data_IF_981805927476
#
_entry.id   IF_981805927476
#
_cell.length_a   1.000
_cell.length_b   1.000
_cell.length_c   1.000
_cell.angle_alpha   90.00
_cell.angle_beta   90.00
_cell.angle_gamma   90.00
#
_symmetry.space_group_name_H-M   'P 1'
#
loop_
_entity.id
_entity.type
_entity.pdbx_description
1 polymer ?
#
# COMPACT_ATOMS: atom_id res chain seq x y z
N UNK A 1 -0.80 8.28 -20.48
CA UNK A 1 -0.19 7.31 -19.31
C UNK A 1 -1.26 7.17 -17.94
N UNK A 2 -1.24 5.53 -17.50
CA UNK A 2 -2.13 6.07 -15.96
C UNK A 2 -2.12 6.85 -15.05
N UNK A 3 -0.64 7.42 -15.15
CA UNK A 3 -0.81 8.15 -13.66
C UNK A 3 -1.21 9.25 -14.33
N UNK A 4 -1.16 10.47 -15.45
CA UNK A 4 -1.70 11.19 -15.71
C UNK A 4 -3.11 11.57 -15.67
N UNK A 5 -3.43 10.23 -16.01
CA UNK A 5 -5.22 10.12 -15.42
C UNK A 5 -5.68 9.79 -14.10
N UNK A 6 -4.73 9.23 -13.78
CA UNK A 6 -5.27 8.94 -12.04
C UNK A 6 -4.79 10.73 -11.44
N UNK A 7 -4.18 11.58 -11.67
CA UNK A 7 -3.36 13.15 -11.35
C UNK A 7 -4.47 13.92 -11.84
N UNK A 8 -5.08 13.76 -13.01
CA UNK A 8 -6.19 14.46 -13.28
C UNK A 8 -7.73 14.16 -12.02
N UNK A 9 -7.60 12.86 -11.76
CA UNK A 9 -8.72 12.81 -11.02
C UNK A 9 -8.41 13.21 -9.49
N UNK A 10 -7.57 13.91 -8.87
CA UNK A 10 -6.90 14.00 -7.68
C UNK A 10 -6.35 12.98 -7.33
N UNK A 11 -6.06 11.66 -7.52
CA UNK A 11 -5.08 10.74 -7.15
C UNK A 11 -3.30 10.98 -7.09
N UNK A 12 -3.02 10.95 -5.87
CA UNK A 12 -1.87 11.15 -5.77
C UNK A 12 -1.27 9.83 -6.35
N UNK A 13 -0.13 10.42 -7.41
CA UNK A 13 0.78 9.16 -8.10
C UNK A 13 2.19 9.44 -7.92
N UNK A 14 2.67 8.54 -6.61
CA UNK A 14 4.28 8.17 -6.53
C UNK A 14 4.66 7.54 -7.10
N UNK A 15 6.08 7.75 -7.54
CA UNK A 15 6.82 6.95 -8.56
C UNK A 15 8.18 6.60 -7.78
N UNK A 16 8.49 5.15 -7.79
CA UNK A 16 9.86 4.74 -6.95
C UNK A 16 10.48 4.59 -8.15
N UNK A 17 12.17 5.08 -7.52
CA UNK A 17 13.28 5.10 -8.31
C UNK A 17 13.74 4.09 -8.83
N UNK A 18 13.29 2.89 -7.79
CA UNK A 18 14.11 1.31 -7.69
C UNK A 18 12.96 0.56 -7.94
N UNK A 19 12.65 0.57 -6.17
CA UNK A 19 11.56 -0.97 -6.10
C UNK A 19 10.00 -0.26 -5.22
N UNK A 20 9.39 -0.44 -6.02
CA UNK A 20 7.64 -0.04 -5.83
C UNK A 20 7.42 -0.66 -4.91
N UNK A 21 7.52 -1.84 -4.29
CA UNK A 21 7.17 -2.40 -2.64
C UNK A 21 7.52 -1.82 -1.21
N UNK A 22 8.84 -1.27 -1.52
CA UNK A 22 9.57 -0.38 -0.42
C UNK A 22 9.02 0.78 -0.50
N UNK A 23 8.88 1.49 -1.34
CA UNK A 23 7.71 2.79 -1.51
C UNK A 23 6.38 2.74 -0.73
N UNK A 24 5.74 1.80 -1.42
CA UNK A 24 4.17 1.24 -0.98
C UNK A 24 4.31 1.19 0.63
N UNK A 25 5.23 0.14 0.98
CA UNK A 25 5.20 -0.67 2.47
C UNK A 25 5.54 1.23 3.39
N UNK A 26 6.65 1.61 2.84
CA UNK A 26 7.16 2.95 3.81
C UNK A 26 6.17 4.67 3.84
N UNK A 27 5.37 4.00 2.73
CA UNK A 27 4.57 5.50 2.23
C UNK A 27 2.90 4.72 3.25
N UNK A 28 3.06 3.56 3.53
CA UNK A 28 1.85 2.96 3.85
C UNK A 28 2.35 3.27 5.82
N UNK A 29 3.34 2.65 6.38
CA UNK A 29 3.89 2.98 7.74
C UNK A 29 4.00 4.36 8.07
N UNK A 30 4.16 5.21 7.13
CA UNK A 30 3.85 6.56 7.14
C UNK A 30 2.18 7.27 7.67
N UNK A 31 1.95 6.81 6.39
CA UNK A 31 0.14 7.39 6.81
C UNK A 31 -0.33 6.63 8.15
N UNK A 32 0.22 5.52 8.53
CA UNK A 32 -0.50 5.04 9.61
C UNK A 32 -0.29 5.39 11.07
N UNK A 33 0.67 6.42 10.97
CA UNK A 33 0.75 7.32 11.78
C UNK A 33 -0.32 8.11 12.39
N UNK A 34 -0.82 8.78 11.56
CA UNK A 34 -2.45 9.58 11.81
C UNK A 34 -3.88 9.05 11.04
N UNK A 35 -3.92 7.88 10.70
CA UNK A 35 -4.89 7.41 10.09
C UNK A 35 -4.78 5.98 9.70
N UNK A 36 -6.07 5.06 9.74
CA UNK A 36 -6.06 3.80 9.38
C UNK A 36 -5.73 3.53 8.15
N UNK A 37 -5.13 3.07 7.47
CA UNK A 37 -4.88 3.09 6.17
C UNK A 37 -5.31 1.41 5.71
N UNK A 38 -5.42 1.31 3.91
CA UNK A 38 -5.88 -0.08 3.42
C UNK A 38 -4.34 0.02 2.59
N UNK A 39 -3.51 -0.89 2.01
CA UNK A 39 -2.90 -1.55 0.87
C UNK A 39 -3.14 -2.60 0.69
N UNK A 40 -3.58 -2.07 -0.82
CA UNK A 40 -3.66 -3.18 -1.81
C UNK A 40 -2.98 -3.84 -2.84
N UNK A 41 -2.73 -4.99 -3.10
CA UNK A 41 -1.13 -5.30 -3.71
C UNK A 41 -1.13 -7.37 -3.50
N UNK A 42 -0.40 -7.80 -4.63
CA UNK A 42 -0.82 -9.23 -5.07
C UNK A 42 0.24 -9.57 -3.91
N UNK A 43 1.14 -9.10 -4.13
CA UNK A 43 2.73 -10.31 -3.86
C UNK A 43 2.81 -10.05 -2.08
N UNK A 44 3.82 -11.28 -1.65
CA UNK A 44 3.44 -12.10 -0.84
C UNK A 44 4.58 -11.24 0.14
N UNK A 45 5.95 -10.73 -1.04
CA UNK A 45 6.63 -9.52 -0.28
C UNK A 45 6.61 -7.91 0.06
N UNK A 46 5.64 -7.58 -0.20
CA UNK A 46 5.16 -6.75 0.08
C UNK A 46 4.19 -6.58 1.45
N UNK A 47 3.74 -7.88 1.57
CA UNK A 47 2.89 -8.16 2.98
C UNK A 47 4.39 -8.85 3.96
N UNK A 48 5.01 -9.13 3.63
CA UNK A 48 6.32 -9.60 4.27
C UNK A 48 6.82 -7.90 5.13
N UNK A 49 7.25 -6.69 4.01
CA UNK A 49 8.11 -5.58 3.98
C UNK A 49 7.00 -4.86 4.77
N UNK A 50 5.76 -4.42 4.77
CA UNK A 50 4.44 -4.27 5.84
C UNK A 50 4.89 -4.83 7.33
N UNK A 51 4.42 -5.97 7.23
CA UNK A 51 4.72 -6.65 8.64
C UNK A 51 6.00 -6.44 9.45
N UNK A 52 7.22 -6.26 8.76
CA UNK A 52 8.67 -6.16 8.90
C UNK A 52 8.56 -4.46 9.63
N UNK A 53 8.28 -3.49 9.14
CA UNK A 53 8.19 -1.96 9.08
C UNK A 53 6.87 -1.74 9.95
N UNK A 54 5.87 -2.88 10.06
CA UNK A 54 4.33 -1.75 10.81
C UNK A 54 5.05 -1.70 12.69
N UNK A 55 4.28 -0.67 13.01
CA UNK A 55 4.20 -0.62 14.47
C UNK A 55 2.84 -0.69 15.07
N UNK A 56 3.07 -1.29 15.99
CA UNK A 56 2.12 -2.21 17.34
C UNK A 56 1.42 -0.36 17.34
N UNK A 57 2.59 0.45 18.01
CA UNK A 57 1.47 1.88 18.21
C UNK A 57 1.57 2.93 17.99
N UNK A 58 1.01 2.33 16.28
CA UNK A 58 0.11 3.12 15.25
C UNK A 58 -1.27 2.75 14.46
N UNK A 59 -1.58 3.18 14.00
CA UNK A 59 -3.21 2.70 13.63
C UNK A 59 -2.83 1.59 12.55
N UNK A 60 -4.21 1.00 12.32
CA UNK A 60 -3.63 -0.58 11.66
C UNK A 60 -3.70 -0.39 10.49
N UNK A 61 -2.79 -1.12 9.92
CA UNK A 61 -2.56 -1.36 8.19
C UNK A 61 -3.57 -2.67 8.01
N UNK A 62 -4.44 -2.36 7.17
CA UNK A 62 -4.93 -3.51 6.32
C UNK A 62 -4.66 -3.68 5.05
N UNK A 63 -3.99 -5.46 4.68
CA UNK A 63 -3.18 -5.28 3.86
C UNK A 63 -4.81 -6.53 3.03
N UNK A 64 -5.03 -6.07 1.57
CA UNK A 64 -5.85 -6.29 0.85
C UNK A 64 -5.55 -7.28 -0.38
N UNK A 65 -5.33 -8.15 -0.54
CA UNK A 65 -5.13 -8.89 -1.59
C UNK A 65 -6.29 -8.68 -2.53
N UNK A 66 -5.78 -8.68 -3.77
CA UNK A 66 -6.53 -8.81 -5.41
C UNK A 66 -6.81 -10.16 -5.65
N UNK A 67 -6.93 -11.48 -4.56
CA UNK A 67 -7.63 -12.59 -5.15
C UNK A 67 -9.01 -12.32 -4.90
N UNK A 68 -9.40 -12.28 -5.95
CA UNK A 68 -10.94 -12.54 -5.81
C UNK A 68 -11.36 -13.81 -5.12
N UNK A 69 -12.05 -13.69 -4.06
CA UNK A 69 -12.69 -14.83 -3.25
C UNK A 69 -13.77 -15.46 -4.08
N UNK A 70 -13.63 -16.60 -4.71
CA UNK A 70 -14.27 -17.40 -5.93
C UNK A 70 -15.52 -17.51 -4.75
N UNK A 71 -16.56 -17.31 -4.95
CA UNK A 71 -17.83 -17.44 -4.43
C UNK A 71 -17.96 -18.90 -4.96
N UNK A 72 -17.93 -19.76 -4.10
CA UNK A 72 -18.09 -21.81 -4.58
C UNK A 72 -19.92 -21.76 -4.12
#
# INVERSE_FOLDING_TARGET
MLSSKLSANGVRCLKAADDADILVAQTAVSFSKEQKIAVIGKDTDLLVLLCHHANPNQYPIIFKSDKQVEKK
#
